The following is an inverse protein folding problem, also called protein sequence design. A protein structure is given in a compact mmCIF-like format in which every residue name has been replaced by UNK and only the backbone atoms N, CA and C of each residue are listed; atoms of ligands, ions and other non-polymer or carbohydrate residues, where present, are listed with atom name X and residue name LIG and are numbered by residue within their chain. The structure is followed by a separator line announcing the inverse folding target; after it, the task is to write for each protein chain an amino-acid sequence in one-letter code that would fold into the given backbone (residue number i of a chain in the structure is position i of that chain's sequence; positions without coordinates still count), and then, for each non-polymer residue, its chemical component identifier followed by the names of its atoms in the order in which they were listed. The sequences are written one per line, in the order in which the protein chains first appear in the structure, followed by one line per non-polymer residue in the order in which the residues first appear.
data_IF_215748849512
#
_entry.id   IF_215748849512
#
_cell.length_a   1.000
_cell.length_b   1.000
_cell.length_c   1.000
_cell.angle_alpha   90.00
_cell.angle_beta   90.00
_cell.angle_gamma   90.00
#
_symmetry.space_group_name_H-M   'P 1'
#
loop_
_entity.id
_entity.type
_entity.pdbx_description
1 polymer ?
#
# COMPACT_ATOMS: atom_id res chain seq x y z
N UNK A 1 8.93 -15.07 24.43
CA UNK A 1 8.23 -15.42 23.26
C UNK A 1 7.72 -14.78 22.22
N UNK A 2 8.40 -14.86 21.13
CA UNK A 2 7.99 -14.44 19.40
C UNK A 2 6.28 -14.62 19.63
N UNK A 3 5.40 -13.40 19.70
CA UNK A 3 4.23 -13.66 19.47
C UNK A 3 4.03 -14.16 17.92
N UNK A 4 2.69 -14.50 17.25
CA UNK A 4 2.86 -15.40 15.92
C UNK A 4 2.41 -13.58 15.12
N UNK A 5 2.89 -13.70 13.88
CA UNK A 5 2.17 -12.34 12.91
C UNK A 5 0.64 -12.80 12.64
N UNK A 6 0.00 -11.92 12.56
CA UNK A 6 -1.39 -11.98 12.19
C UNK A 6 -1.84 -12.71 11.01
N UNK A 7 -0.89 -13.31 10.09
CA UNK A 7 -1.56 -14.11 9.06
C UNK A 7 -1.18 -15.42 9.25
N UNK A 8 -0.51 -15.66 10.16
CA UNK A 8 -0.42 -16.62 11.02
C UNK A 8 -1.48 -17.46 12.23
N UNK A 9 -1.92 -16.08 12.86
CA UNK A 9 -2.94 -16.82 13.96
C UNK A 9 -3.93 -17.02 12.98
N UNK A 10 -4.36 -16.11 11.32
CA UNK A 10 -5.67 -16.33 11.12
C UNK A 10 -5.49 -17.98 10.11
N UNK A 11 -4.33 -18.18 9.67
CA UNK A 11 -3.95 -19.94 9.15
C UNK A 11 -4.47 -20.54 10.81
N UNK A 12 -4.18 -20.64 11.48
CA UNK A 12 -4.22 -21.74 12.85
C UNK A 12 -5.77 -21.73 12.51
N UNK A 13 -6.46 -20.14 13.08
CA UNK A 13 -7.92 -20.50 13.35
C UNK A 13 -8.71 -20.93 11.84
N UNK A 14 -8.72 -20.31 10.69
CA UNK A 14 -9.63 -20.79 9.57
C UNK A 14 -8.52 -21.96 8.74
N UNK A 15 -7.47 -22.05 9.06
CA UNK A 15 -6.96 -23.35 8.13
C UNK A 15 -6.29 -22.53 6.99
N UNK A 16 -5.62 -23.03 6.42
CA UNK A 16 -5.12 -23.05 4.93
C UNK A 16 -5.99 -22.86 3.81
N UNK A 17 -6.74 -24.02 4.22
CA UNK A 17 -8.13 -23.97 2.95
C UNK A 17 -9.28 -23.20 3.60
N UNK A 18 -9.29 -22.87 4.26
CA UNK A 18 -10.70 -22.14 5.09
C UNK A 18 -10.59 -20.86 4.39
N UNK A 19 -9.16 -20.56 4.64
CA UNK A 19 -8.76 -18.98 3.71
C UNK A 19 -9.09 -18.33 2.45
N UNK A 20 -8.63 -19.62 1.39
CA UNK A 20 -8.75 -19.81 -0.10
C UNK A 20 -9.37 -19.92 -0.21
N UNK A 21 -11.11 -20.52 0.54
CA UNK A 21 -12.03 -20.53 0.44
C UNK A 21 -12.81 -19.08 0.38
N UNK A 22 -12.36 -18.56 1.20
CA UNK A 22 -13.03 -16.80 1.52
C UNK A 22 -13.34 -16.33 -0.06
N UNK A 23 -14.38 -15.96 -0.50
CA UNK A 23 -14.46 -15.37 -1.76
C UNK A 23 -14.42 -13.79 -1.23
N UNK A 24 -14.31 -13.33 -2.22
CA UNK A 24 -14.06 -11.64 -2.45
C UNK A 24 -15.45 -11.35 -3.46
N UNK A 25 -15.83 -10.55 -2.39
CA UNK A 25 -17.11 -9.74 -2.90
C UNK A 25 -17.24 -9.64 -4.51
N UNK A 26 -18.61 -10.02 -5.06
CA UNK A 26 -18.20 -9.32 -6.47
C UNK A 26 -18.28 -7.78 -6.91
N UNK A 27 -18.38 -7.27 -5.89
CA UNK A 27 -18.76 -5.79 -6.35
C UNK A 27 -17.61 -5.38 -6.02
N UNK A 28 -16.39 -5.74 -5.34
CA UNK A 28 -15.14 -5.55 -5.70
C UNK A 28 -14.14 -5.97 -6.66
N UNK A 29 -14.50 -7.13 -7.26
CA UNK A 29 -13.67 -7.41 -8.57
C UNK A 29 -14.17 -6.70 -9.42
N UNK A 30 -15.90 -6.80 -9.64
CA UNK A 30 -16.50 -5.94 -10.92
C UNK A 30 -15.87 -4.48 -11.25
N UNK A 31 -15.41 -3.93 -10.26
CA UNK A 31 -15.32 -2.47 -10.48
C UNK A 31 -13.99 -2.12 -10.19
N UNK A 32 -12.95 -2.77 -10.14
CA UNK A 32 -11.19 -2.90 -10.89
C UNK A 32 -11.24 -2.95 -11.93
N UNK A 33 -10.23 -2.28 -12.66
CA UNK A 33 -9.92 -2.08 -14.12
C UNK A 33 -9.20 -3.64 -14.87
N UNK A 34 -8.61 -3.85 -14.21
CA UNK A 34 -7.83 -5.22 -14.02
C UNK A 34 -8.46 -6.27 -13.11
N UNK A 35 -8.02 -7.35 -13.58
CA UNK A 35 -7.98 -8.78 -12.94
C UNK A 35 -7.33 -8.63 -11.89
N UNK A 36 -7.20 -9.58 -10.50
CA UNK A 36 -6.37 -9.63 -9.34
C UNK A 36 -5.63 -11.00 -9.91
N UNK A 37 -4.07 -11.02 -9.41
CA UNK A 37 -3.36 -11.87 -9.33
C UNK A 37 -3.75 -12.71 -8.56
N UNK A 38 -3.67 -14.61 -8.54
CA UNK A 38 -3.57 -15.21 -7.44
C UNK A 38 -3.40 -14.69 -5.92
N UNK A 39 -1.93 -14.25 -6.11
CA UNK A 39 -1.31 -13.30 -4.96
C UNK A 39 -2.29 -12.24 -4.61
N UNK A 40 -2.63 -11.59 -5.29
CA UNK A 40 -3.44 -10.32 -4.77
C UNK A 40 -4.81 -10.71 -4.08
N UNK A 41 -5.28 -11.62 -4.40
CA UNK A 41 -6.88 -11.91 -4.35
C UNK A 41 -6.38 -13.02 -3.05
N UNK A 42 -5.33 -13.68 -2.13
CA UNK A 42 -5.15 -14.24 -1.54
C UNK A 42 -4.56 -13.25 -0.63
N UNK A 43 -3.97 -12.01 -0.48
CA UNK A 43 -3.80 -11.26 0.39
C UNK A 43 -5.36 -9.80 0.81
N UNK A 44 -6.30 -9.98 -0.02
CA UNK A 44 -7.54 -9.58 -0.14
C UNK A 44 -8.67 -10.91 0.90
N UNK A 45 -8.48 -12.25 0.73
CA UNK A 45 -8.82 -13.39 1.71
C UNK A 45 -8.52 -13.17 3.42
N UNK A 46 -7.11 -12.86 3.11
CA UNK A 46 -6.58 -12.17 4.51
C UNK A 46 -7.02 -11.55 5.30
N UNK A 47 -7.65 -10.57 4.49
CA UNK A 47 -7.99 -9.39 4.79
C UNK A 47 -9.12 -9.61 5.45
N UNK A 48 -10.20 -10.50 4.57
CA UNK A 48 -11.63 -10.62 4.76
C UNK A 48 -11.75 -11.25 6.12
N UNK A 49 -10.83 -12.81 6.17
CA UNK A 49 -10.70 -13.51 7.56
C UNK A 49 -10.17 -12.57 8.49
N UNK A 50 -9.47 -11.51 8.69
CA UNK A 50 -9.31 -10.53 9.81
C UNK A 50 -10.82 -9.95 9.82
N UNK A 51 -11.93 -9.63 9.20
CA UNK A 51 -12.84 -8.24 8.95
C UNK A 51 -13.75 -9.73 9.85
N UNK A 52 -13.77 -10.90 9.47
CA UNK A 52 -14.91 -11.81 10.05
C UNK A 52 -14.21 -12.28 11.11
N UNK A 53 -12.84 -12.06 11.95
CA UNK A 53 -12.18 -13.16 13.06
C UNK A 53 -11.52 -11.76 14.52
N UNK A 54 -10.46 -11.28 13.78
CA UNK A 54 -9.35 -10.65 14.96
C UNK A 54 -10.05 -9.08 14.69
N UNK A 55 -10.56 -8.73 13.62
CA UNK A 55 -10.73 -7.11 13.47
C UNK A 55 -10.11 -6.05 14.17
N UNK A 56 -8.39 -6.55 13.44
CA UNK A 56 -7.50 -5.97 13.58
C UNK A 56 -7.65 -4.97 12.62
N UNK A 57 -7.63 -3.18 12.84
CA UNK A 57 -8.00 -2.07 12.32
C UNK A 57 -6.48 -1.61 11.63
N UNK A 58 -5.45 -1.84 12.34
CA UNK A 58 -4.47 -1.26 11.22
C UNK A 58 -3.50 -2.75 10.76
N UNK A 59 -3.90 -2.48 9.44
CA UNK A 59 -3.05 -4.20 8.72
C UNK A 59 -1.21 -3.55 8.27
N UNK A 60 -0.85 -4.60 7.67
CA UNK A 60 0.22 -4.11 7.23
C UNK A 60 0.79 -5.30 6.13
N UNK A 61 0.75 -4.95 4.44
CA UNK A 61 0.71 -5.81 3.53
C UNK A 61 2.73 -5.50 2.94
N UNK A 62 3.06 -6.70 3.13
CA UNK A 62 4.45 -6.54 2.96
C UNK A 62 4.22 -7.59 1.87
N UNK A 63 4.43 -6.28 0.59
CA UNK A 63 4.30 -7.06 -0.54
C UNK A 63 5.49 -6.58 -1.36
N UNK A 64 6.08 -7.40 -2.75
CA UNK A 64 7.04 -6.85 -3.37
C UNK A 64 6.73 -5.52 -4.48
N UNK A 65 8.04 -4.85 -4.66
CA UNK A 65 7.49 -3.91 -5.78
C UNK A 65 7.52 -4.23 -7.11
N UNK A 66 6.21 -3.83 -7.75
CA UNK A 66 6.17 -4.34 -9.07
C UNK A 66 4.60 -5.26 -8.64
N UNK A 67 4.76 -5.71 -7.32
CA UNK A 67 3.44 -6.64 -7.11
C UNK A 67 1.98 -6.11 -7.35
N UNK A 68 1.25 -5.04 -7.83
CA UNK A 68 0.41 -4.33 -7.48
C UNK A 68 0.11 -3.74 -6.45
N UNK A 69 0.79 -3.45 -5.67
CA UNK A 69 -0.23 -3.12 -4.16
C UNK A 69 -1.34 -1.73 -4.09
N UNK A 70 -0.66 -1.07 -5.47
CA UNK A 70 -2.18 -0.14 -5.44
C UNK A 70 -3.34 -0.96 -5.99
N UNK A 71 -3.24 -1.47 -6.98
CA UNK A 71 -4.53 -2.39 -6.87
C UNK A 71 -5.55 -2.53 -5.58
N UNK A 72 -4.29 -3.48 -4.77
CA UNK A 72 -4.80 -3.95 -3.68
C UNK A 72 -5.66 -2.52 -2.92
N UNK A 73 -4.85 -1.35 -2.48
CA UNK A 73 -5.94 -0.55 -1.95
C UNK A 73 -6.84 0.17 -2.76
N UNK A 74 -6.70 -0.20 -4.22
CA UNK A 74 -8.33 -0.09 -4.77
C UNK A 74 -9.23 -0.54 -4.56
N UNK A 75 -8.83 -1.88 -4.24
CA UNK A 75 -9.94 -2.87 -4.24
C UNK A 75 -10.68 -2.88 -2.20
N UNK A 76 -9.48 -2.36 -1.38
CA UNK A 76 -9.92 -1.98 -0.25
C UNK A 76 -10.59 -0.95 0.23
N UNK A 77 -10.54 0.11 -1.04
CA UNK A 77 -10.98 1.60 -0.89
C UNK A 77 -13.12 0.99 -0.99
N UNK A 78 -12.75 0.03 -2.38
CA UNK A 78 -14.16 -0.16 -2.93
C UNK A 78 -15.09 -1.01 -1.32
N UNK A 79 -14.43 -1.77 -1.03
CA UNK A 79 -14.87 -2.60 0.48
C UNK A 79 -14.89 -1.62 1.26
N UNK A 80 -14.23 -0.51 1.58
CA UNK A 80 -14.37 0.54 3.05
C UNK A 80 -15.70 1.28 2.94
N UNK A 81 -15.80 1.51 0.84
CA UNK A 81 -16.60 2.42 0.65
C UNK A 81 -18.64 1.74 0.88
N UNK A 82 -18.33 0.45 0.98
CA UNK A 82 -19.25 -0.18 0.95
C UNK A 82 -19.59 -0.71 2.59
N UNK A 83 -18.60 -0.65 3.67
CA UNK A 83 -18.67 -0.52 4.92
C UNK A 83 -19.51 0.93 5.35
N UNK A 84 -19.41 1.75 4.63
CA UNK A 84 -20.09 2.71 5.12
C UNK A 84 -18.92 4.22 5.62
N UNK A 85 -17.69 3.48 4.83
CA UNK A 85 -16.50 4.73 4.84
C UNK A 85 -16.72 5.77 3.31
N UNK A 86 -16.63 7.08 3.54
CA UNK A 86 -16.79 8.01 2.54
C UNK A 86 -15.23 8.68 2.37
N UNK A 87 -14.17 8.62 3.59
CA UNK A 87 -12.79 9.62 3.35
C UNK A 87 -12.02 8.72 3.81
N UNK A 88 -11.00 8.84 2.43
CA UNK A 88 -9.90 8.02 2.65
C UNK A 88 -8.42 8.92 2.33
N UNK A 89 -7.60 8.75 3.28
CA UNK A 89 -6.02 9.79 3.55
C UNK A 89 -5.34 8.89 2.95
N UNK A 90 -4.83 8.83 1.50
CA UNK A 90 -3.27 8.26 0.72
C UNK A 90 -2.41 9.22 0.86
N UNK A 91 -0.91 8.69 1.70
CA UNK A 91 -0.35 9.45 1.68
C UNK A 91 1.08 8.56 1.43
N UNK A 92 2.06 9.31 1.59
CA UNK A 92 3.52 8.66 0.92
C UNK A 92 4.10 9.56 0.82
N UNK A 93 5.94 8.93 1.58
CA UNK A 93 6.96 10.01 1.38
C UNK A 93 7.50 10.43 0.29
N UNK A 94 7.18 10.80 -1.04
CA UNK A 94 7.81 11.28 -1.94
C UNK A 94 6.58 12.10 -2.96
N UNK A 95 6.88 13.30 -3.16
CA UNK A 95 5.81 13.99 -4.12
C UNK A 95 5.99 13.39 -5.58
N UNK A 96 6.89 12.67 -6.06
CA UNK A 96 6.99 12.30 -7.43
C UNK A 96 5.99 11.25 -7.10
N UNK A 97 5.92 10.20 -6.24
CA UNK A 97 5.55 9.19 -6.26
C UNK A 97 3.97 9.21 -5.76
N UNK A 98 3.72 10.36 -5.09
CA UNK A 98 2.06 10.72 -4.86
C UNK A 98 1.71 10.84 -6.25
N UNK A 99 2.04 11.88 -7.28
CA UNK A 99 1.62 12.48 -8.71
C UNK A 99 1.52 11.39 -9.10
N UNK A 100 2.24 10.52 -9.36
CA UNK A 100 1.95 8.72 -9.81
C UNK A 100 0.81 8.29 -9.67
N UNK A 101 0.89 7.97 -8.27
CA UNK A 101 -0.53 7.14 -7.82
C UNK A 101 -2.00 7.86 -7.60
N UNK A 102 -1.59 9.56 -7.48
CA UNK A 102 -3.15 10.39 -8.04
C UNK A 102 -3.77 10.06 -9.15
N UNK A 103 -2.93 9.65 -10.38
CA UNK A 103 -2.96 10.00 -11.87
C UNK A 103 -3.64 8.28 -11.60
N UNK A 104 -3.33 7.48 -11.04
CA UNK A 104 -3.81 5.92 -11.39
C UNK A 104 -5.11 5.78 -10.94
N UNK A 105 -5.96 6.50 -9.98
CA UNK A 105 -6.88 7.38 -9.29
C UNK A 105 -8.02 7.81 -9.61
N UNK A 106 -7.22 9.16 -10.20
CA UNK A 106 -8.22 9.45 -10.99
C UNK A 106 -8.25 10.11 -12.06
N UNK A 107 -7.72 9.79 -13.28
CA UNK A 107 -7.08 9.72 -14.69
C UNK A 107 -7.98 8.43 -15.54
N UNK A 108 -9.51 8.62 -15.50
CA UNK A 108 -10.34 7.36 -16.12
C UNK A 108 -9.39 6.99 -17.84
N UNK A 109 -8.79 8.00 -17.96
CA UNK A 109 -8.02 7.81 -19.73
C UNK A 109 -6.87 7.25 -20.11
N UNK A 110 -6.56 6.82 -18.23
CA UNK A 110 -5.39 6.24 -18.26
C UNK A 110 -5.49 5.04 -18.35
N UNK A 111 -4.51 4.17 -18.88
CA UNK A 111 -3.98 2.57 -18.98
C UNK A 111 -4.05 1.74 -17.39
N UNK A 112 -3.35 3.01 -16.84
CA UNK A 112 -3.15 2.23 -15.09
C UNK A 112 -4.28 2.95 -14.30
N UNK A 113 -5.35 3.54 -14.78
CA UNK A 113 -6.62 3.76 -13.91
C UNK A 113 -6.86 2.34 -13.81
N UNK A 114 -7.37 2.50 -11.95
CA UNK A 114 -7.33 1.24 -10.85
C UNK A 114 -9.10 0.74 -11.12
N UNK A 115 -9.87 1.68 -11.71
CA UNK A 115 -11.34 1.38 -11.32
C UNK A 115 -11.64 1.06 -12.64
N UNK A 116 -13.15 0.44 -12.85
CA UNK A 116 -14.19 0.83 -13.82
C UNK A 116 -14.37 1.88 -14.07
N UNK A 117 -14.71 2.59 -15.32
CA UNK A 117 -15.13 4.18 -15.51
C UNK A 117 -16.67 4.27 -14.85
N UNK A 118 -17.31 3.01 -14.69
CA UNK A 118 -18.92 3.19 -13.73
C UNK A 118 -18.66 2.48 -12.49
N UNK A 119 -18.23 2.96 -11.67
CA UNK A 119 -18.46 2.17 -10.36
C UNK A 119 -19.44 1.78 -9.71
N UNK A 120 -20.26 0.62 -10.07
CA UNK A 120 -21.38 0.54 -9.24
C UNK A 120 -21.14 -0.47 -8.25
N UNK A 121 -22.36 -0.01 -6.98
CA UNK A 121 -21.99 -0.78 -5.77
C UNK A 121 -23.52 -0.27 -5.01
N UNK A 122 -24.40 -1.42 -4.78
CA UNK A 122 -25.74 -1.49 -4.67
C UNK A 122 -26.72 -0.85 -5.24
N UNK A 123 -26.42 -1.07 -6.46
CA UNK A 123 -27.02 -0.44 -7.84
C UNK A 123 -26.96 1.10 -8.16
N UNK A 124 -25.92 1.85 -7.69
CA UNK A 124 -25.36 3.39 -7.08
C UNK A 124 -24.43 3.68 -7.88
N UNK A 125 -24.75 4.51 -9.35
CA UNK A 125 -23.01 4.94 -9.50
C UNK A 125 -22.45 5.70 -8.56
N UNK A 126 -21.07 4.89 -8.27
CA UNK A 126 -19.94 6.15 -7.24
C UNK A 126 -19.10 6.68 -8.20
N UNK A 127 -18.87 7.84 -8.01
CA UNK A 127 -17.95 8.71 -8.36
C UNK A 127 -16.76 8.70 -7.03
N UNK A 128 -15.07 8.89 -7.88
CA UNK A 128 -14.09 9.12 -7.08
C UNK A 128 -13.83 10.79 -7.39
N UNK A 129 -13.92 11.17 -6.30
CA UNK A 129 -13.83 12.69 -5.77
C UNK A 129 -12.40 12.69 -5.53
N UNK A 130 -11.77 13.31 -5.90
CA UNK A 130 -10.16 13.53 -5.33
C UNK A 130 -10.14 15.36 -4.97
N UNK A 131 -10.17 15.25 -3.16
CA UNK A 131 -10.41 16.67 -2.59
C UNK A 131 -8.62 16.88 -1.96
N UNK A 132 -9.26 17.91 -1.86
CA UNK A 132 -7.64 19.23 -1.34
C UNK A 132 -7.69 18.97 0.09
N UNK A 133 -8.79 18.95 0.66
CA UNK A 133 -9.12 19.33 2.49
C UNK A 133 -10.15 18.02 2.70
N UNK A 134 -10.60 17.77 3.68
CA UNK A 134 -11.68 16.86 4.00
C UNK A 134 -13.27 17.50 4.15
N UNK A 135 -12.94 19.35 4.56
CA UNK A 135 -14.17 19.64 4.15
C UNK A 135 -15.02 19.66 2.87
N UNK A 136 -13.93 19.04 1.74
CA UNK A 136 -14.78 18.95 0.43
C UNK A 136 -15.27 17.80 0.30
N UNK A 137 -15.34 16.95 1.41
CA UNK A 137 -15.94 15.71 1.52
C UNK A 137 -17.80 15.42 0.71
N UNK A 138 -17.95 14.53 -0.03
CA UNK A 138 -19.14 13.95 -0.36
C UNK A 138 -20.07 12.97 -0.26
N UNK A 139 -21.31 12.98 0.02
CA UNK A 139 -21.42 11.69 1.35
C UNK A 139 -21.82 10.71 0.26
N UNK A 140 -21.95 10.83 -1.21
CA UNK A 140 -22.56 10.06 -2.13
C UNK A 140 -20.97 9.84 -2.71
N UNK A 141 -19.92 10.03 -2.43
CA UNK A 141 -18.75 9.33 -3.83
C UNK A 141 -17.44 9.12 -2.54
N UNK A 142 -16.61 8.70 -2.98
CA UNK A 142 -15.35 7.75 -2.57
C UNK A 142 -14.43 9.16 -2.53
N UNK A 143 -14.28 10.00 -1.33
CA UNK A 143 -13.14 11.04 -1.22
C UNK A 143 -11.70 10.73 -1.18
N UNK A 144 -10.73 10.96 -1.90
CA UNK A 144 -9.52 10.30 -1.69
C UNK A 144 -8.90 11.75 -1.59
N UNK A 145 -7.99 12.39 -0.53
CA UNK A 145 -7.06 12.87 -0.12
C UNK A 145 -5.78 12.33 -0.24
N UNK A 146 -5.34 13.11 -1.44
CA UNK A 146 -3.50 12.89 -1.83
C UNK A 146 -2.83 13.59 -0.66
N UNK A 147 -1.89 13.03 -0.46
CA UNK A 147 -0.58 13.83 0.70
C UNK A 147 0.96 13.11 0.89
N UNK A 148 1.68 13.95 1.29
CA UNK A 148 2.65 13.80 1.51
C UNK A 148 2.75 13.76 3.21
N UNK A 149 3.52 12.70 3.65
CA UNK A 149 3.72 12.23 5.37
C UNK A 149 3.77 13.81 5.99
N UNK A 150 4.46 15.10 5.55
CA UNK A 150 5.42 15.80 5.33
C UNK A 150 4.20 16.66 5.46
N UNK A 151 3.42 17.05 5.10
CA UNK A 151 2.29 18.05 4.97
C UNK A 151 1.26 17.42 5.73
N UNK A 152 1.17 15.89 5.31
CA UNK A 152 0.07 15.53 7.02
C UNK A 152 0.40 16.36 8.36
N UNK A 153 1.66 16.09 8.51
CA UNK A 153 2.38 16.39 9.90
C UNK A 153 2.16 17.76 10.03
N UNK A 154 2.26 18.92 8.80
CA UNK A 154 2.50 19.84 9.17
C UNK A 154 1.02 20.87 9.33
N UNK A 155 -0.30 19.68 8.48
CA UNK A 155 -1.22 19.81 8.68
C UNK A 155 -2.00 20.16 10.14
N UNK A 156 -1.71 19.14 10.83
CA UNK A 156 -2.07 18.63 12.39
C UNK A 156 -0.98 19.07 13.21
N UNK A 157 0.04 19.54 12.93
CA UNK A 157 0.96 20.04 14.12
C UNK A 157 0.62 21.74 14.50
N UNK A 158 0.41 22.75 13.28
CA UNK A 158 -0.24 23.77 12.78
C UNK A 158 -1.55 24.22 12.67
N UNK A 159 -2.19 24.30 14.01
CA UNK A 159 -3.47 24.82 13.67
C UNK A 159 -3.44 26.15 14.11
N UNK A 160 -4.64 26.28 12.49
CA UNK A 160 -4.72 27.19 12.13
C UNK A 160 -5.98 27.62 11.59
N UNK A 161 -6.58 29.10 11.41
CA UNK A 161 -7.52 29.37 11.56
C UNK A 161 -8.31 28.56 10.47
N UNK A 162 -9.24 27.75 9.83
CA UNK A 162 -9.79 26.85 8.79
C UNK A 162 -8.71 25.64 9.03
N UNK A 163 -7.37 25.26 9.59
CA UNK A 163 -7.36 24.04 9.21
C UNK A 163 -7.85 22.60 10.25
N UNK A 164 -7.73 21.63 9.62
CA UNK A 164 -8.48 20.38 10.30
C UNK A 164 -7.71 20.27 11.56
N UNK A 165 -8.59 19.97 12.87
CA UNK A 165 -8.22 19.61 14.03
C UNK A 165 -8.37 18.42 14.02
N UNK A 166 -8.13 17.49 14.85
CA UNK A 166 -8.13 16.25 15.73
C UNK A 166 -9.42 16.47 15.99
N UNK A 167 -10.15 17.40 16.85
CA UNK A 167 -11.30 17.15 17.13
C UNK A 167 -12.10 16.91 16.03
N UNK A 168 -12.25 17.64 14.92
CA UNK A 168 -12.56 17.33 13.84
C UNK A 168 -12.85 15.65 13.05
N UNK A 169 -11.59 15.42 13.64
CA UNK A 169 -11.94 13.69 12.77
C UNK A 169 -12.27 13.10 13.70
N UNK A 170 -13.13 13.47 14.99
CA UNK A 170 -13.70 12.27 15.95
C UNK A 170 -15.11 11.70 15.49
N UNK A 171 -15.63 12.99 14.78
CA UNK A 171 -16.93 12.45 13.80
C UNK A 171 -17.14 11.50 12.49
N UNK A 172 -15.58 11.44 12.03
CA UNK A 172 -15.66 11.29 10.69
C UNK A 172 -14.53 9.82 10.78
N UNK A 173 -15.22 8.68 10.26
CA UNK A 173 -14.93 7.25 9.81
C UNK A 173 -13.94 7.83 8.39
N UNK A 174 -12.67 7.26 9.10
CA UNK A 174 -11.31 7.61 8.08
C UNK A 174 -10.66 6.46 7.86
N UNK A 175 -10.28 6.25 6.40
CA UNK A 175 -9.46 4.96 6.21
C UNK A 175 -8.05 5.78 5.43
N UNK A 176 -7.03 5.38 6.51
CA UNK A 176 -5.52 5.52 5.86
C UNK A 176 -5.04 4.69 5.15
N UNK A 177 -4.10 5.14 4.13
CA UNK A 177 -3.59 4.29 2.91
C UNK A 177 -1.90 4.61 3.29
N UNK A 178 -0.74 4.10 3.41
CA UNK A 178 0.16 4.42 3.49
C UNK A 178 1.07 3.43 2.54
N UNK A 179 1.81 3.97 1.12
CA UNK A 179 2.15 3.82 0.76
C UNK A 179 4.05 3.91 0.97
N UNK A 180 4.89 2.56 1.15
CA UNK A 180 5.92 2.71 1.41
C UNK A 180 6.01 2.98 2.75
N UNK A 181 5.22 2.07 3.44
CA UNK A 181 5.51 2.75 5.32
C UNK A 181 6.79 2.64 6.16
N UNK A 182 7.56 1.81 5.41
CA UNK A 182 8.93 1.48 6.06
C UNK A 182 9.81 2.89 6.15
N UNK A 183 9.38 3.90 5.13
CA UNK A 183 9.92 5.08 5.54
C UNK A 183 9.51 5.68 6.44
N UNK A 184 8.22 5.28 7.06
CA UNK A 184 7.72 5.98 8.60
C UNK A 184 8.53 5.53 9.69
N UNK A 185 9.49 4.44 9.81
CA UNK A 185 10.66 3.87 10.81
C UNK A 185 11.73 4.60 10.94
N UNK A 186 11.50 5.52 12.32
CA UNK A 186 12.52 6.04 12.47
C UNK A 186 14.24 5.49 13.13
N UNK A 187 14.39 4.17 13.23
CA UNK A 187 15.79 3.57 13.53
C UNK A 187 16.96 3.54 12.68
N UNK A 188 16.70 4.30 11.36
CA UNK A 188 17.81 3.54 10.57
C UNK A 188 18.72 5.31 10.35
N UNK A 189 18.35 6.36 10.65
CA UNK A 189 19.12 7.28 10.60
C UNK A 189 19.35 8.05 11.51
N UNK A 190 20.39 9.64 10.81
CA UNK A 190 20.63 10.74 12.26
C UNK A 190 20.01 11.06 12.95
N UNK A 191 20.49 11.28 14.42
CA UNK A 191 19.45 11.94 15.48
C UNK A 191 18.15 13.39 15.30
N UNK A 192 18.59 13.93 14.17
CA UNK A 192 17.63 15.49 14.04
C UNK A 192 16.62 14.42 12.96
N UNK A 193 16.84 13.15 12.13
CA UNK A 193 15.79 12.79 11.07
C UNK A 193 14.80 11.79 11.90
N UNK A 194 15.71 11.35 13.27
CA UNK A 194 14.55 10.44 13.95
C UNK A 194 13.70 10.85 14.99
N UNK A 195 14.04 12.28 15.41
CA UNK A 195 13.15 13.03 16.02
C UNK A 195 12.46 13.40 14.92
N UNK A 196 12.23 13.60 14.06
CA UNK A 196 11.39 14.19 13.03
C UNK A 196 9.95 13.31 12.79
N UNK A 197 10.88 12.10 11.95
CA UNK A 197 10.23 10.69 12.23
C UNK A 197 9.57 10.17 13.53
N UNK A 198 9.98 10.25 14.63
CA UNK A 198 9.23 9.64 15.90
C UNK A 198 7.77 11.19 15.93
N UNK A 199 8.20 12.26 15.44
CA UNK A 199 6.91 13.19 15.42
C UNK A 199 5.74 13.05 14.39
N UNK A 200 6.27 12.52 13.28
CA UNK A 200 5.82 12.06 12.25
C UNK A 200 4.52 10.81 12.77
N UNK A 201 5.10 9.67 12.77
CA UNK A 201 4.80 8.45 13.55
C UNK A 201 3.70 8.72 14.66
N UNK A 202 3.87 9.63 15.57
CA UNK A 202 2.84 9.76 17.05
C UNK A 202 1.79 11.00 16.29
N UNK A 203 1.73 11.31 14.78
CA UNK A 203 0.95 12.56 14.90
C UNK A 203 -0.25 11.59 13.68
N UNK A 204 0.41 10.57 12.74
CA UNK A 204 -0.71 9.81 12.34
C UNK A 204 -1.41 8.69 13.26
N UNK A 205 -0.56 8.39 14.53
CA UNK A 205 -0.98 7.15 15.31
C UNK A 205 -1.91 8.27 15.83
N UNK A 206 -2.06 9.69 16.23
CA UNK A 206 -3.10 10.02 17.02
C UNK A 206 -4.35 9.95 16.25
N UNK A 207 -4.19 10.84 14.59
CA UNK A 207 -5.32 10.93 13.85
C UNK A 207 -6.27 9.61 13.46
N UNK A 208 -4.96 8.49 13.29
CA UNK A 208 -5.90 6.97 13.61
C UNK A 208 -6.66 6.50 14.85
N UNK A 209 -6.20 7.26 16.17
CA UNK A 209 -6.71 6.86 16.75
C UNK A 209 -7.89 8.05 17.70
N UNK A 210 -7.97 8.52 16.55
CA UNK A 210 -8.94 9.86 17.33
C UNK A 210 -10.56 9.31 17.02
N UNK A 211 -10.71 8.17 16.20
CA UNK A 211 -11.84 7.55 15.98
C UNK A 211 -11.71 6.03 16.06
N UNK A 212 -12.61 5.07 16.95
CA UNK A 212 -12.14 3.48 16.95
C UNK A 212 -12.74 3.04 15.67
N UNK A 213 -13.26 3.61 14.91
CA UNK A 213 -13.73 2.76 13.90
C UNK A 213 -12.93 3.33 12.61
N UNK A 214 -11.73 3.94 12.83
CA UNK A 214 -10.43 4.35 11.70
C UNK A 214 -9.97 3.25 11.68
N UNK A 215 -9.44 2.72 10.00
CA UNK A 215 -8.55 1.72 9.33
C UNK A 215 -6.98 2.36 8.94
N UNK A 216 -6.15 1.57 9.23
CA UNK A 216 -4.88 1.94 8.79
C UNK A 216 -4.34 1.08 7.92
N UNK A 217 -3.96 1.23 6.59
CA UNK A 217 -3.51 0.25 5.28
C UNK A 217 -2.21 1.01 5.52
N UNK A 218 -1.05 -0.42 5.36
CA UNK A 218 0.24 -0.11 5.54
C UNK A 218 0.97 -1.02 4.64
N UNK A 219 1.07 -0.34 3.52
CA UNK A 219 2.19 -1.40 2.58
C UNK A 219 3.35 -1.06 2.30
N UNK A 220 4.29 -2.05 2.32
CA UNK A 220 5.66 -2.03 1.95
C UNK A 220 6.71 -3.26 1.73
N UNK A 221 7.37 -2.90 0.23
CA UNK A 221 7.95 -4.14 -0.16
C UNK A 221 9.16 -5.04 0.85
N UNK A 222 9.71 -4.01 2.02
CA UNK A 222 10.67 -3.96 2.96
C UNK A 222 9.90 -4.05 4.80
N UNK A 223 10.23 -4.26 5.26
CA UNK A 223 10.02 -4.35 6.11
C UNK A 223 11.79 -4.68 7.19
N UNK A 224 11.97 -3.59 8.14
CA UNK A 224 13.18 -3.19 8.64
C UNK A 224 13.38 -5.34 9.09
N UNK A 225 14.35 -5.05 9.31
CA UNK A 225 14.38 -6.54 10.55
C UNK A 225 15.24 -6.24 11.89
N UNK A 226 15.17 -5.14 12.13
CA UNK A 226 15.13 -4.89 13.47
C UNK A 226 14.27 -5.06 14.62
N UNK A 227 14.05 -5.60 15.75
CA UNK A 227 14.03 -5.82 16.74
C UNK A 227 12.48 -5.34 17.22
N UNK A 228 12.89 -4.16 17.02
CA UNK A 228 12.09 -3.24 17.70
C UNK A 228 10.59 -3.16 16.80
N UNK A 229 11.28 -3.13 15.09
CA UNK A 229 9.96 -2.78 13.85
C UNK A 229 9.67 -3.82 14.06
N UNK A 230 9.81 -5.16 14.16
CA UNK A 230 9.00 -6.56 13.70
C UNK A 230 8.16 -6.70 15.48
N UNK A 231 9.00 -6.35 16.64
CA UNK A 231 7.68 -6.22 17.69
C UNK A 231 6.05 -5.57 17.24
N UNK A 232 6.82 -4.31 16.78
CA UNK A 232 5.74 -3.11 16.11
C UNK A 232 4.97 -3.24 14.96
N UNK A 233 4.96 -4.13 13.77
CA UNK A 233 4.39 -4.71 13.31
C UNK A 233 3.81 -6.45 12.87
N UNK A 234 4.44 -7.12 14.28
CA UNK A 234 3.62 -8.45 13.98
C UNK A 234 2.33 -8.52 13.95
N UNK A 235 1.94 -8.14 14.71
CA UNK A 235 0.31 -7.94 14.87
C UNK A 235 -0.17 -7.33 13.99
N UNK A 236 0.07 -6.96 13.38
CA UNK A 236 -0.63 -6.04 11.93
C UNK A 236 -0.25 -7.20 10.73
N UNK A 237 0.99 -7.19 10.11
CA UNK A 237 1.39 -8.48 9.24
C UNK A 237 0.81 -9.22 8.76
N UNK A 238 -0.39 -8.46 7.99
CA UNK A 238 -1.68 -9.41 7.31
C UNK A 238 -1.64 -10.19 6.37
N UNK A 239 -0.42 -9.89 5.46
CA UNK A 239 -0.11 -10.68 4.51
C UNK A 239 0.88 -10.32 3.96
N UNK A 240 2.04 -11.46 3.45
CA UNK A 240 3.20 -11.46 3.24
C UNK A 240 3.16 -11.71 1.74
N UNK A 241 4.45 -11.20 0.97
CA UNK A 241 4.66 -11.60 -0.71
C UNK A 241 6.21 -11.01 -1.13
N UNK A 242 6.77 -12.09 -0.53
CA UNK A 242 8.44 -11.19 -0.77
C UNK A 242 8.81 -11.63 -2.53
N UNK A 243 9.60 -10.39 -2.68
CA UNK A 243 10.70 -10.58 -3.98
C UNK A 243 10.97 -12.16 -4.29
N UNK A 244 11.45 -12.80 -3.39
CA UNK A 244 11.62 -14.23 -3.81
C UNK A 244 10.45 -14.95 -4.42
N UNK A 245 9.32 -14.82 -3.55
CA UNK A 245 7.94 -15.29 -4.17
C UNK A 245 7.69 -14.86 -5.53
N UNK A 246 7.54 -13.58 -5.57
CA UNK A 246 7.51 -12.56 -6.47
C UNK A 246 8.16 -12.95 -8.00
N UNK A 247 9.50 -13.27 -7.73
CA UNK A 247 10.34 -14.26 -8.78
C UNK A 247 10.37 -15.20 -9.04
N UNK A 248 9.97 -16.35 -8.27
CA UNK A 248 9.88 -17.73 -8.34
C UNK A 248 8.78 -18.08 -8.99
N UNK A 249 7.55 -16.85 -8.64
CA UNK A 249 6.45 -17.51 -9.60
C UNK A 249 6.79 -16.52 -11.09
N UNK A 250 7.30 -16.04 -11.63
CA UNK A 250 7.74 -16.00 -12.95
C UNK A 250 7.22 -14.23 -12.98
N UNK A 251 6.92 -13.25 -12.00
CA UNK A 251 6.36 -12.19 -12.18
C UNK A 251 7.20 -10.93 -12.47
N UNK A 252 8.47 -11.46 -12.68
CA UNK A 252 9.47 -10.60 -11.90
C UNK A 252 10.54 -10.77 -12.73
N UNK A 253 11.35 -10.03 -13.11
CA UNK A 253 12.86 -10.24 -14.27
C UNK A 253 13.62 -11.15 -13.09
N UNK A 254 14.42 -12.29 -14.34
CA UNK A 254 15.67 -12.82 -13.02
C UNK A 254 16.42 -11.81 -13.24
N UNK A 255 16.82 -11.49 -11.62
CA UNK A 255 18.35 -11.07 -11.23
C UNK A 255 19.16 -11.66 -10.81
N UNK A 256 20.39 -11.00 -11.83
CA UNK A 256 21.63 -12.25 -12.31
C UNK A 256 23.17 -11.12 -11.05
N UNK A 257 23.78 -11.61 -10.28
CA UNK A 257 24.49 -10.76 -9.68
C UNK A 257 25.98 -11.58 -10.61
N UNK A 258 26.65 -10.39 -11.12
CA UNK A 258 27.72 -10.87 -11.67
C UNK A 258 28.99 -10.35 -10.93
N UNK A 259 29.33 -10.96 -10.14
CA UNK A 259 30.86 -10.92 -9.22
C UNK A 259 32.20 -10.83 -9.87
N UNK A 260 33.13 -10.09 -10.20
CA UNK A 260 34.35 -9.72 -10.27
C UNK A 260 35.22 -9.74 -9.44
N UNK A 261 36.37 -10.56 -10.06
CA UNK A 261 37.68 -10.91 -8.35
C UNK A 261 38.31 -9.22 -8.44
N UNK A 262 38.48 -8.72 -9.44
CA UNK A 262 39.18 -7.04 -9.38
C UNK A 262 37.62 -6.33 -9.63
N UNK A 263 37.26 -5.83 -8.02
CA UNK A 263 36.56 -5.06 -8.07
C UNK A 263 36.58 -3.51 -8.05
N UNK A 264 36.85 -2.90 -9.61
CA UNK A 264 37.24 -1.59 -10.11
C UNK A 264 36.05 -1.12 -10.59
N UNK A 265 35.63 0.40 -10.27
CA UNK A 265 34.19 0.98 -11.05
C UNK A 265 34.51 0.41 -12.19
N UNK A 266 35.60 1.24 -13.59
CA UNK A 266 35.28 0.63 -14.82
C UNK A 266 34.98 -0.74 -14.99
N UNK A 267 35.56 -1.68 -14.03
CA UNK A 267 35.37 -3.17 -14.52
C UNK A 267 33.70 -2.90 -14.92
N UNK A 268 33.19 -2.69 -13.59
CA UNK A 268 31.26 -2.82 -13.45
C UNK A 268 31.16 -2.23 -14.64
N UNK A 269 31.89 -0.49 -14.85
CA UNK A 269 30.56 -0.34 -15.88
C UNK A 269 30.91 -0.58 -17.34
N UNK A 270 32.01 -1.26 -17.47
CA UNK A 270 32.17 -1.97 -19.09
C UNK A 270 31.56 -3.20 -18.84
N UNK A 271 31.11 -4.08 -17.70
CA UNK A 271 30.12 -5.06 -17.51
C UNK A 271 28.99 -4.81 -17.85
N UNK A 272 28.30 -3.35 -17.63
CA UNK A 272 27.10 -3.40 -17.48
C UNK A 272 27.38 -2.58 -19.04
N UNK A 273 27.75 -2.17 -19.54
CA UNK A 273 27.70 -1.94 -20.61
C UNK A 273 27.79 -3.20 -21.85
N UNK A 274 28.68 -4.64 -21.59
CA UNK A 274 28.42 -5.13 -22.35
C UNK A 274 27.07 -6.37 -22.20
N UNK A 275 26.81 -6.20 -21.04
CA UNK A 275 25.41 -6.95 -20.52
C UNK A 275 24.17 -6.06 -21.44
N UNK A 276 24.56 -4.89 -21.66
CA UNK A 276 23.20 -4.54 -22.36
C UNK A 276 23.46 -4.67 -23.73
N UNK A 277 24.55 -4.13 -24.44
CA UNK A 277 24.88 -4.61 -25.89
C UNK A 277 24.54 -5.92 -25.98
N UNK A 278 25.36 -7.07 -24.93
CA UNK A 278 24.53 -8.58 -25.04
C UNK A 278 23.01 -8.87 -25.45
N UNK A 279 22.17 -8.11 -24.29
CA UNK A 279 20.66 -8.28 -24.30
C UNK A 279 20.07 -7.62 -25.76
N UNK A 280 20.63 -6.33 -26.31
CA UNK A 280 20.30 -6.04 -27.16
C UNK A 280 20.52 -7.04 -28.84
N UNK A 281 21.57 -7.35 -28.86
CA UNK A 281 21.88 -8.52 -30.11
C UNK A 281 21.07 -9.19 -29.51
N UNK A 282 21.11 -9.80 -28.71
CA UNK A 282 19.58 -10.85 -28.33
C UNK A 282 18.76 -10.74 -28.29
N UNK A 283 18.22 -9.84 -28.58
CA UNK A 283 16.96 -9.38 -28.79
C UNK A 283 16.29 -9.13 -29.95
N UNK A 284 17.51 -8.80 -30.83
CA UNK A 284 17.27 -8.70 -32.20
C UNK A 284 17.54 -10.28 -32.85
N UNK A 285 18.67 -10.78 -32.54
CA UNK A 285 18.33 -12.27 -32.72
C UNK A 285 16.87 -13.23 -32.83
N UNK A 286 16.30 -12.81 -31.42
CA UNK A 286 15.00 -13.88 -31.33
C UNK A 286 13.77 -12.78 -31.53
N UNK A 287 13.81 -11.75 -32.04
CA UNK A 287 12.79 -10.53 -32.41
C UNK A 287 12.12 -10.45 -30.70
N UNK A 288 13.06 -9.91 -30.38
CA UNK A 288 12.34 -9.56 -28.95
C UNK A 288 12.20 -8.33 -28.68
N UNK A 289 11.23 -7.25 -28.84
CA UNK A 289 11.00 -6.02 -28.10
C UNK A 289 11.37 -5.75 -26.60
N UNK A 290 12.25 -5.16 -26.32
CA UNK A 290 12.74 -4.50 -25.71
C UNK A 290 12.25 -3.32 -24.60
#
# INVERSE_FOLDING_TARGET
MFNKKLHELLQEEFGKRGIEQIEIPFYVKENLSKELRIYQEKALKYYYANSDSIKQRHLMFNMATGSGKTLIMAALILDCYNKGYRNFIFFVNSTSILEKTKANFANKYSSKYLFKENINIDSKNIEINIINNLFESKNECINIYFTTIQALFSLFKNERENSLSFEDLKDEKLVFLADEAHHLNSDTKSKNENELKEGWEAIIKRAYESNNENLLFEFSATIPQEFNVLEKYQDKIIYEYTLREFCKEGYSKRIFLVKYDNDSLEHRFLGAVLCSLYRELLAQKYNIVL
#
